data_IF_601963918213
#
_entry.id   IF_601963918213
#
_cell.length_a   1.000
_cell.length_b   1.000
_cell.length_c   1.000
_cell.angle_alpha   90.00
_cell.angle_beta   90.00
_cell.angle_gamma   90.00
#
_symmetry.space_group_name_H-M   'P 1'
#
loop_
_entity.id
_entity.type
_entity.pdbx_description
1 polymer ?
#
# COMPACT_ATOMS: atom_id res chain seq x y z
N UNK A 1 -6.63 -13.85 13.81
CA UNK A 1 -5.92 -14.70 13.07
C UNK A 1 -4.87 -13.74 12.09
N UNK A 2 -4.69 -13.16 11.97
CA UNK A 2 -3.87 -11.78 11.25
C UNK A 2 -3.08 -10.63 12.71
N UNK A 3 -3.95 -10.84 13.38
CA UNK A 3 -3.57 -10.18 14.76
C UNK A 3 -2.29 -11.44 15.69
N UNK A 4 -2.16 -12.90 14.83
CA UNK A 4 -0.92 -13.52 15.76
C UNK A 4 0.36 -13.33 15.57
N UNK A 5 0.17 -12.92 14.29
CA UNK A 5 1.73 -13.15 13.33
C UNK A 5 2.49 -11.86 13.85
N UNK A 6 1.45 -10.55 14.10
CA UNK A 6 2.23 -9.46 14.95
C UNK A 6 2.16 -9.18 16.07
N UNK A 7 1.27 -9.69 16.86
CA UNK A 7 1.05 -10.15 18.09
C UNK A 7 1.76 -10.71 19.30
N UNK A 8 2.89 -11.29 18.66
CA UNK A 8 3.66 -11.69 18.93
C UNK A 8 5.29 -10.75 19.35
N UNK A 9 4.74 -9.99 18.98
CA UNK A 9 5.43 -8.73 19.64
C UNK A 9 5.25 -7.62 20.64
N UNK A 10 3.83 -7.87 20.87
CA UNK A 10 3.06 -6.92 21.71
C UNK A 10 3.14 -7.99 23.65
N UNK A 11 4.59 -8.37 23.73
CA UNK A 11 4.98 -9.25 24.87
C UNK A 11 6.38 -8.93 24.85
N UNK A 12 7.38 -8.24 24.45
CA UNK A 12 8.59 -8.09 25.04
C UNK A 12 8.19 -6.35 25.73
N UNK A 13 8.08 -6.79 27.23
CA UNK A 13 8.65 -5.24 28.28
C UNK A 13 9.87 -4.46 27.89
N UNK A 14 10.11 -3.54 27.27
CA UNK A 14 10.97 -2.24 27.43
C UNK A 14 11.66 -2.60 26.06
N UNK A 15 11.56 -2.43 25.03
CA UNK A 15 11.89 -2.30 23.62
C UNK A 15 11.19 -1.15 22.97
N UNK A 16 12.15 -0.17 23.02
CA UNK A 16 12.17 1.62 22.55
C UNK A 16 11.91 0.99 20.60
N UNK A 17 11.34 1.88 20.21
CA UNK A 17 11.17 1.52 18.70
C UNK A 17 12.50 1.68 17.90
N UNK A 18 12.89 0.84 17.77
CA UNK A 18 14.18 0.56 17.28
C UNK A 18 13.68 0.83 15.81
N UNK A 19 14.17 2.03 14.69
CA UNK A 19 14.70 1.80 13.52
C UNK A 19 15.82 0.53 13.33
N UNK A 20 15.20 -0.48 12.73
CA UNK A 20 16.31 -1.15 12.45
C UNK A 20 17.10 -0.68 11.08
N UNK A 21 18.14 -0.33 11.28
CA UNK A 21 19.21 0.21 9.97
C UNK A 21 19.29 -1.30 9.66
N UNK A 22 19.76 -1.11 8.23
CA UNK A 22 20.30 -2.25 7.24
C UNK A 22 21.63 -2.93 7.89
N UNK A 23 21.11 -4.08 8.11
CA UNK A 23 22.33 -4.61 8.65
C UNK A 23 22.45 -6.37 8.15
N UNK A 24 23.19 -6.17 7.09
CA UNK A 24 23.66 -7.68 6.22
C UNK A 24 24.41 -7.62 7.48
N UNK A 25 24.81 -9.20 7.67
CA UNK A 25 25.82 -9.59 8.32
C UNK A 25 25.94 -10.15 9.86
N UNK A 26 24.67 -11.35 10.29
CA UNK A 26 24.92 -12.06 11.24
C UNK A 26 25.12 -13.34 10.49
N UNK A 27 26.19 -14.22 10.56
CA UNK A 27 26.60 -15.28 9.90
C UNK A 27 25.77 -16.32 10.48
N UNK A 28 24.94 -17.32 9.97
CA UNK A 28 24.49 -18.33 10.63
C UNK A 28 22.22 -18.18 10.52
N UNK A 29 22.06 -17.18 10.24
CA UNK A 29 20.49 -17.11 9.54
C UNK A 29 20.54 -17.34 7.98
N UNK A 30 19.59 -18.72 8.15
CA UNK A 30 18.93 -19.10 7.07
C UNK A 30 18.59 -17.91 6.06
N UNK A 31 18.96 -17.71 5.02
CA UNK A 31 18.77 -16.67 4.21
C UNK A 31 17.28 -17.43 2.96
N UNK A 32 16.31 -16.53 4.27
CA UNK A 32 15.31 -17.12 3.05
C UNK A 32 15.18 -16.43 2.23
N UNK A 33 14.89 -16.92 0.58
CA UNK A 33 14.57 -15.90 -0.14
C UNK A 33 13.64 -14.64 0.15
N UNK A 34 14.63 -13.67 0.11
CA UNK A 34 13.86 -12.26 0.45
C UNK A 34 13.38 -11.65 -1.02
N UNK A 35 11.96 -11.91 -1.25
CA UNK A 35 10.90 -11.20 -2.15
C UNK A 35 10.57 -9.85 -1.52
N UNK A 36 11.19 -9.14 -2.65
CA UNK A 36 10.90 -7.81 -2.36
C UNK A 36 9.37 -7.04 -1.63
N UNK A 37 9.58 -6.14 -1.03
CA UNK A 37 8.35 -6.04 -1.02
C UNK A 37 7.76 -5.54 -2.26
N UNK A 38 8.03 -4.91 -2.94
CA UNK A 38 7.75 -4.76 -4.72
C UNK A 38 6.81 -6.21 -5.50
N UNK A 39 7.51 -7.06 -4.99
CA UNK A 39 6.82 -8.58 -5.47
C UNK A 39 5.69 -8.82 -5.12
N UNK A 40 5.17 -8.43 -3.75
CA UNK A 40 3.43 -8.44 -2.60
C UNK A 40 2.64 -7.58 -3.29
N UNK A 41 3.68 -6.09 -3.68
CA UNK A 41 2.59 -4.63 -3.91
C UNK A 41 2.39 -4.99 -5.27
N UNK A 42 3.07 -5.58 -6.54
CA UNK A 42 2.89 -6.18 -7.93
C UNK A 42 1.94 -7.06 -7.50
N UNK A 43 1.39 -7.99 -6.91
CA UNK A 43 0.10 -9.16 -6.69
C UNK A 43 -1.34 -7.71 -6.51
N UNK A 44 -0.82 -6.85 -5.71
CA UNK A 44 -1.99 -6.06 -5.54
C UNK A 44 -2.05 -5.24 -6.16
N UNK A 45 -1.25 -5.01 -7.10
CA UNK A 45 -1.61 -3.74 -8.85
C UNK A 45 -2.16 -4.48 -9.62
N UNK A 46 -1.76 -5.55 -9.85
CA UNK A 46 -1.98 -6.87 -10.84
C UNK A 46 -3.74 -7.00 -10.63
N UNK A 47 -4.62 -6.87 -9.87
CA UNK A 47 -6.06 -6.87 -9.74
C UNK A 47 -6.43 -5.70 -10.82
N UNK A 48 -5.56 -4.71 -10.95
CA UNK A 48 -5.91 -3.62 -12.22
C UNK A 48 -6.69 -4.84 -13.26
N UNK A 49 -6.25 -6.08 -13.24
CA UNK A 49 -7.27 -6.70 -14.61
C UNK A 49 -8.48 -7.53 -14.55
N UNK A 50 -8.53 -7.30 -13.49
CA UNK A 50 -10.40 -7.42 -13.51
C UNK A 50 -10.80 -6.70 -12.77
N UNK A 51 -10.26 -5.06 -12.56
CA UNK A 51 -11.11 -3.73 -11.96
C UNK A 51 -11.59 -3.41 -13.13
N UNK A 52 -12.42 -2.72 -13.28
CA UNK A 52 -13.33 -2.09 -14.20
C UNK A 52 -13.73 -0.84 -13.48
N UNK A 53 -12.97 0.76 -14.21
CA UNK A 53 -12.95 2.07 -13.38
C UNK A 53 -14.28 2.59 -13.85
N UNK A 54 -14.90 3.05 -13.07
CA UNK A 54 -16.67 3.90 -13.18
C UNK A 54 -16.79 4.86 -14.11
N UNK A 55 -16.76 5.31 -14.91
CA UNK A 55 -16.83 6.60 -15.59
C UNK A 55 -17.69 7.47 -14.91
N UNK A 56 -17.60 8.87 -14.84
CA UNK A 56 -18.44 10.11 -14.46
C UNK A 56 -20.06 9.65 -14.69
N UNK A 57 -20.03 9.36 -15.66
CA UNK A 57 -21.81 8.87 -16.18
C UNK A 57 -22.05 7.99 -15.39
N UNK A 58 -21.50 7.21 -14.68
CA UNK A 58 -22.23 5.98 -14.25
C UNK A 58 -22.61 6.40 -12.70
N UNK A 59 -21.81 7.61 -12.16
CA UNK A 59 -21.72 8.19 -10.70
C UNK A 59 -22.66 9.16 -10.23
N UNK A 60 -24.18 8.36 -9.60
CA UNK A 60 -25.00 9.25 -9.37
C UNK A 60 -25.99 8.11 -8.29
N UNK A 61 -25.60 9.13 -7.21
CA UNK A 61 -24.89 9.76 -6.69
C UNK A 61 -23.46 8.96 -6.17
N UNK A 62 -23.91 7.92 -6.41
CA UNK A 62 -22.35 6.45 -5.76
C UNK A 62 -22.04 6.02 -7.00
N UNK A 63 -21.06 5.75 -7.42
CA UNK A 63 -20.26 5.18 -7.92
C UNK A 63 -20.01 3.30 -7.98
N UNK A 64 -20.76 2.82 -9.53
CA UNK A 64 -20.52 1.58 -9.16
C UNK A 64 -19.15 0.71 -8.71
N UNK A 65 -18.55 0.12 -8.18
CA UNK A 65 -17.79 -0.92 -7.98
C UNK A 65 -17.74 -2.42 -8.96
N UNK A 66 -17.09 -2.64 -9.55
CA UNK A 66 -17.19 -3.34 -10.56
C UNK A 66 -15.83 -3.92 -10.45
N UNK A 67 -16.02 -5.51 -10.16
CA UNK A 67 -14.32 -6.41 -9.84
C UNK A 67 -15.24 -7.70 -10.68
N UNK A 68 -14.35 -8.28 -11.37
CA UNK A 68 -14.39 -9.45 -12.07
C UNK A 68 -13.80 -10.39 -11.72
N UNK A 69 -12.82 -10.19 -10.25
CA UNK A 69 -11.73 -11.39 -10.03
C UNK A 69 -11.95 -11.48 -8.27
N UNK A 70 -11.23 -12.45 -7.52
CA UNK A 70 -11.44 -12.12 -6.00
C UNK A 70 -11.75 -11.01 -4.99
N UNK A 71 -10.50 -9.79 -5.68
CA UNK A 71 -10.67 -9.09 -5.26
C UNK A 71 -9.71 -8.10 -6.21
N UNK A 72 -10.23 -6.74 -6.02
CA UNK A 72 -9.83 -5.47 -6.01
C UNK A 72 -9.41 -4.36 -5.40
N UNK A 73 -9.70 -4.66 -4.23
CA UNK A 73 -9.55 -3.24 -3.54
C UNK A 73 -8.32 -3.26 -2.94
N UNK A 74 -7.11 -3.59 -2.94
CA UNK A 74 -5.88 -3.84 -2.96
C UNK A 74 -5.47 -2.58 -3.91
N UNK A 75 -5.52 -2.81 -5.29
CA UNK A 75 -5.31 -1.81 -6.49
C UNK A 75 -6.27 -0.61 -6.31
N UNK A 76 -7.35 -0.74 -6.20
CA UNK A 76 -7.70 0.60 -5.89
C UNK A 76 -7.10 1.99 -5.19
N UNK A 77 -6.79 1.08 -3.98
CA UNK A 77 -6.01 2.02 -2.70
C UNK A 77 -4.45 2.04 -2.99
N UNK A 78 -4.17 1.65 -3.88
CA UNK A 78 -2.43 1.69 -4.35
C UNK A 78 -2.81 2.55 -5.60
N UNK A 79 -3.64 3.06 -6.48
CA UNK A 79 -4.48 4.39 -6.97
C UNK A 79 -5.16 5.15 -6.50
N UNK A 80 -5.47 5.33 -5.20
CA UNK A 80 -5.96 6.14 -4.64
C UNK A 80 -5.71 7.67 -4.37
N UNK A 81 -6.16 8.49 -5.53
CA UNK A 81 -5.77 10.26 -5.56
C UNK A 81 -5.41 11.01 -4.71
N UNK A 82 -6.42 10.84 -3.22
CA UNK A 82 -5.96 12.05 -2.21
C UNK A 82 -5.06 11.01 -0.91
N UNK A 83 -4.74 9.51 -1.38
CA UNK A 83 -3.43 9.03 -0.62
C UNK A 83 -2.20 9.66 -1.19
N UNK A 84 -1.47 10.33 -0.32
CA UNK A 84 -0.19 10.82 -0.57
C UNK A 84 1.00 10.10 0.45
N UNK A 85 0.47 9.12 1.45
CA UNK A 85 1.49 8.88 2.16
C UNK A 85 1.13 7.35 2.50
N UNK A 86 2.69 6.46 2.49
CA UNK A 86 1.96 5.02 3.14
C UNK A 86 3.14 5.13 3.97
N UNK A 87 3.04 3.93 4.65
CA UNK A 87 3.98 3.29 5.39
C UNK A 87 3.64 1.46 5.61
N UNK A 88 4.54 0.83 5.60
CA UNK A 88 4.49 -0.56 5.08
C UNK A 88 5.55 -1.06 5.88
N UNK A 89 4.98 -2.57 6.49
CA UNK A 89 6.12 -3.38 7.77
C UNK A 89 5.39 -4.73 7.42
N UNK A 90 7.03 -5.28 6.88
CA UNK A 90 7.06 -6.63 6.47
C UNK A 90 7.31 -7.50 7.21
N UNK A 91 6.84 -8.98 7.73
CA UNK A 91 7.35 -9.67 8.48
C UNK A 91 6.99 -11.72 7.93
N UNK A 92 8.08 -12.49 8.20
CA UNK A 92 8.38 -13.18 8.27
C UNK A 92 7.71 -14.74 8.79
N UNK A 93 6.10 -15.25 8.83
CA UNK A 93 5.67 -16.25 9.84
C UNK A 93 5.92 -17.27 9.36
N UNK A 94 6.66 -18.13 10.82
CA UNK A 94 7.45 -19.08 10.26
C UNK A 94 6.14 -20.14 10.58
N UNK A 95 5.01 -19.83 10.45
CA UNK A 95 3.30 -21.06 10.65
C UNK A 95 2.07 -20.07 10.48
N UNK A 96 1.65 -19.97 9.78
CA UNK A 96 0.15 -18.80 9.48
C UNK A 96 -0.80 -20.27 8.79
N UNK A 97 -1.61 -20.19 9.65
CA UNK A 97 -2.61 -20.57 9.15
C UNK A 97 -3.99 -19.72 8.50
N UNK A 98 -4.12 -19.84 6.89
CA UNK A 98 -4.58 -19.36 6.11
C UNK A 98 -5.63 -20.16 5.70
N UNK A 99 -6.64 -20.16 6.44
CA UNK A 99 -8.57 -20.54 6.08
C UNK A 99 -8.14 -22.21 5.96
N UNK A 100 -7.84 -22.69 7.13
CA UNK A 100 -7.09 -23.97 7.52
C UNK A 100 -6.47 -24.73 6.77
N UNK A 101 -5.33 -23.75 5.70
CA UNK A 101 -4.01 -24.28 4.99
C UNK A 101 -3.18 -23.61 5.99
N UNK A 102 -2.33 -24.39 6.60
CA UNK A 102 -0.96 -24.22 6.95
C UNK A 102 0.03 -23.74 6.13
N UNK A 103 0.63 -22.56 6.25
CA UNK A 103 1.87 -21.67 5.37
C UNK A 103 2.80 -22.14 6.11
N UNK A 104 3.91 -22.68 5.82
CA UNK A 104 5.20 -22.31 6.31
C UNK A 104 6.13 -20.90 5.84
N UNK A 105 6.72 -20.76 6.44
CA UNK A 105 7.64 -19.33 6.37
C UNK A 105 6.78 -18.01 5.40
N UNK A 106 5.78 -18.01 5.78
CA UNK A 106 4.93 -16.71 4.93
C UNK A 106 4.92 -15.85 5.34
N UNK A 107 5.48 -15.04 3.96
CA UNK A 107 5.99 -13.34 4.24
C UNK A 107 4.07 -12.64 4.57
N UNK A 108 4.23 -11.54 5.29
CA UNK A 108 3.34 -11.36 5.65
C UNK A 108 3.80 -9.42 5.25
N UNK A 109 3.01 -8.87 4.26
CA UNK A 109 3.31 -7.46 4.36
C UNK A 109 1.79 -6.61 4.31
N UNK A 110 1.96 -5.46 5.47
CA UNK A 110 0.97 -4.97 6.12
C UNK A 110 1.32 -3.08 5.27
N UNK A 111 0.52 -2.52 4.59
CA UNK A 111 0.45 -0.99 4.05
C UNK A 111 -0.28 -0.08 4.83
N UNK A 112 -0.16 0.91 5.36
CA UNK A 112 -1.22 1.67 6.32
C UNK A 112 -0.95 2.97 5.09
N UNK A 113 -2.31 3.67 4.66
CA UNK A 113 -2.50 4.54 3.74
C UNK A 113 -3.17 5.65 4.22
N UNK A 114 -2.40 7.01 4.27
CA UNK A 114 -3.03 8.14 4.75
C UNK A 114 -2.78 8.89 3.53
N UNK A 115 -4.06 10.03 3.68
CA UNK A 115 -5.55 9.63 3.84
C UNK A 115 -6.24 8.23 3.67
N UNK A 116 -6.49 7.64 3.98
CA UNK A 116 -7.62 6.62 3.69
C UNK A 116 -8.01 6.68 2.69
N UNK A 117 -8.27 5.83 1.67
CA UNK A 117 -8.69 5.16 0.31
C UNK A 117 -10.43 4.18 0.30
N UNK A 118 -10.31 4.03 -0.64
CA UNK A 118 -11.62 2.87 -0.91
C UNK A 118 -12.68 3.27 0.32
N UNK A 119 -13.38 4.65 -0.61
CA UNK A 119 -14.34 5.24 -0.17
C UNK A 119 -15.51 4.69 -0.64
N UNK A 120 -16.73 4.19 0.14
CA UNK A 120 -17.63 3.46 -0.72
C UNK A 120 -18.47 4.25 -1.90
N UNK A 121 -18.92 3.79 -2.95
CA UNK A 121 -19.26 4.52 -3.72
C UNK A 121 -18.69 6.40 -4.59
N UNK A 122 -17.28 5.94 -3.86
CA UNK A 122 -16.47 6.95 -4.38
C UNK A 122 -15.39 6.01 -5.79
N UNK A 123 -14.76 6.65 -7.04
CA UNK A 123 -13.91 6.39 -7.89
C UNK A 123 -12.49 6.21 -6.81
N UNK A 124 -11.64 5.85 -7.57
CA UNK A 124 -10.64 6.21 -6.74
C UNK A 124 -9.50 7.38 -7.07
N UNK A 125 -9.80 7.64 -8.59
CA UNK A 125 -9.26 8.93 -8.95
C UNK A 125 -10.41 9.57 -9.78
N UNK A 126 -9.95 10.84 -10.21
CA UNK A 126 -11.16 11.74 -10.93
C UNK A 126 -10.48 11.49 -12.51
N UNK A 127 -11.47 11.06 -13.52
CA UNK A 127 -10.78 10.73 -14.95
C UNK A 127 -11.02 12.21 -15.49
N UNK A 128 -9.61 12.12 -16.33
CA UNK A 128 -9.40 13.69 -16.95
C UNK A 128 -8.10 13.28 -17.24
N UNK A 129 -7.12 15.16 -17.93
CA UNK A 129 -5.99 15.11 -18.35
C UNK A 129 -5.36 15.47 -16.85
N UNK A 130 -4.18 14.71 -16.98
CA UNK A 130 -2.99 14.50 -15.65
C UNK A 130 -2.94 15.58 -15.20
N UNK A 131 -2.51 15.64 -13.79
CA UNK A 131 -2.73 17.02 -13.13
C UNK A 131 -3.29 18.23 -13.22
N UNK A 132 -4.87 18.19 -14.10
CA UNK A 132 -5.48 19.34 -14.15
C UNK A 132 -6.27 19.80 -12.82
N UNK A 133 -6.17 19.18 -12.07
CA UNK A 133 -7.12 19.33 -11.08
C UNK A 133 -6.08 18.80 -9.36
N UNK A 134 -4.54 19.72 -9.71
CA UNK A 134 -3.82 19.18 -8.13
C UNK A 134 -3.92 19.85 -7.13
N UNK A 135 -4.39 19.92 -6.15
CA UNK A 135 -4.34 20.61 -4.89
C UNK A 135 -3.36 22.02 -4.87
N UNK A 136 -4.24 23.06 -4.61
CA UNK A 136 -3.34 24.34 -4.46
C UNK A 136 -1.98 23.88 -3.30
N UNK A 137 -2.23 23.07 -2.25
CA UNK A 137 -1.00 22.62 -1.19
C UNK A 137 0.11 21.91 -2.11
N UNK A 138 0.12 21.41 -3.57
CA UNK A 138 0.83 21.06 -4.18
C UNK A 138 1.75 22.19 -5.13
N UNK A 139 1.31 23.40 -5.09
CA UNK A 139 2.20 24.54 -5.42
C UNK A 139 2.00 24.42 -6.92
N UNK A 140 1.15 23.79 -7.94
CA UNK A 140 0.73 23.63 -9.28
C UNK A 140 2.04 22.32 -9.72
N UNK A 141 2.92 22.44 -8.72
CA UNK A 141 4.19 21.22 -10.12
C UNK A 141 3.23 19.53 -10.47
N UNK A 142 3.73 18.79 -11.39
CA UNK A 142 3.05 17.93 -12.19
C UNK A 142 4.72 17.04 -12.75
N UNK A 143 4.89 16.04 -11.91
CA UNK A 143 5.70 15.49 -11.83
C UNK A 143 4.82 13.60 -12.86
N UNK A 144 5.58 13.59 -13.77
CA UNK A 144 5.48 12.34 -14.25
C UNK A 144 3.91 11.50 -13.92
N UNK A 145 3.04 12.70 -14.69
CA UNK A 145 1.69 12.50 -14.17
C UNK A 145 0.96 12.83 -12.88
N UNK A 146 2.03 12.67 -11.85
CA UNK A 146 1.62 12.97 -10.80
C UNK A 146 1.44 14.10 -10.09
N UNK A 147 0.72 14.57 -8.93
CA UNK A 147 0.37 16.34 -8.21
C UNK A 147 2.01 15.76 -7.62
N UNK A 148 3.21 17.19 -7.83
CA UNK A 148 4.06 17.04 -6.61
C UNK A 148 4.17 18.54 -6.30
N UNK A 149 4.63 18.30 -5.17
CA UNK A 149 5.09 19.46 -4.20
C UNK A 149 6.40 19.66 -3.89
N UNK A 150 7.04 20.39 -4.74
CA UNK A 150 8.38 21.12 -4.69
C UNK A 150 8.86 21.47 -3.81
N UNK A 151 9.76 20.41 -3.05
CA UNK A 151 10.27 20.63 -1.77
C UNK A 151 11.38 22.00 -1.95
N UNK A 152 11.26 23.54 -1.43
CA UNK A 152 11.96 24.11 -1.74
C UNK A 152 13.11 23.20 -1.05
N UNK A 153 13.92 23.38 -1.55
CA UNK A 153 15.14 22.67 -1.32
C UNK A 153 15.76 23.52 -0.16
N UNK A 154 15.65 23.22 1.11
CA UNK A 154 16.82 23.84 2.38
C UNK A 154 18.06 23.30 1.74
N UNK A 155 18.55 24.68 0.67
CA UNK A 155 20.29 24.30 0.94
C UNK A 155 20.46 25.48 2.22
N UNK A 156 20.99 24.69 2.80
CA UNK A 156 22.09 25.24 3.97
C UNK A 156 22.85 26.12 3.01
N UNK A 157 22.41 27.38 3.48
CA UNK A 157 23.26 28.45 3.16
C UNK A 157 24.54 28.18 4.19
#
# INVERSE_FOLDING_TARGET
>A
RFKQCFSSQAKAPGSSLRYFPFCPLVPGWPVTEYRSPAFHVQAWYDEVKDYTYPYPHECNPWCPERCSGPMCTHYTQLVWATTNRVGCAVHVCPKMDVWGEIWENAVYLVCNYSPKGNWIGEAPYQHGRPCSQCPPSYGGGCRNNLCYKGEKTCWLK
#
